data_IF_414368581295
#
_entry.id   IF_414368581295
#
_cell.length_a   1.000
_cell.length_b   1.000
_cell.length_c   1.000
_cell.angle_alpha   90.00
_cell.angle_beta   90.00
_cell.angle_gamma   90.00
#
_symmetry.space_group_name_H-M   'P 1'
#
loop_
_entity.id
_entity.type
_entity.pdbx_description
1 polymer ?
#
# COMPACT_ATOMS: atom_id res chain seq x y z
N UNK A 1 -2.16 -15.32 25.59
CA UNK A 1 -2.47 -15.84 24.17
C UNK A 1 -1.43 -15.05 22.81
N UNK A 2 -1.56 -15.11 22.04
CA UNK A 2 -0.28 -14.02 20.77
C UNK A 2 -1.11 -13.16 20.76
N UNK A 3 -0.68 -11.95 20.16
CA UNK A 3 -1.15 -10.49 19.79
C UNK A 3 -1.84 -10.93 18.34
N UNK A 4 -2.58 -10.46 17.71
CA UNK A 4 -3.12 -10.54 16.16
C UNK A 4 -3.13 -8.98 15.59
N UNK A 5 -2.28 -9.24 14.26
CA UNK A 5 -1.80 -8.12 13.26
C UNK A 5 -2.61 -8.39 12.12
N UNK A 6 -3.20 -7.60 12.05
CA UNK A 6 -4.11 -7.46 10.23
C UNK A 6 -2.97 -6.39 10.06
N UNK A 7 -2.05 -6.85 9.06
CA UNK A 7 -0.96 -6.18 8.13
C UNK A 7 -1.07 -6.32 7.12
N UNK A 8 -1.70 -4.69 6.52
CA UNK A 8 -1.70 -3.91 4.79
C UNK A 8 -0.56 -3.53 4.55
N UNK A 9 -0.02 -4.08 3.64
CA UNK A 9 0.84 -3.83 2.12
C UNK A 9 0.43 -3.75 0.77
N UNK A 10 0.54 -3.17 0.12
CA UNK A 10 0.12 -2.94 -1.86
C UNK A 10 2.01 -3.95 -1.85
N UNK A 11 3.11 -3.62 -1.72
CA UNK A 11 4.17 -4.52 -2.20
C UNK A 11 4.60 -6.00 -1.04
N UNK A 12 4.23 -7.08 -1.39
CA UNK A 12 4.33 -8.77 -1.10
C UNK A 12 4.64 -9.60 -2.23
N UNK A 13 5.48 -10.71 -1.90
CA UNK A 13 5.60 -11.49 -2.71
C UNK A 13 4.57 -12.13 -3.46
N UNK A 14 4.69 -12.08 -4.74
CA UNK A 14 6.00 -12.52 -5.58
C UNK A 14 6.59 -11.57 -6.28
N UNK A 15 6.41 -10.16 -5.87
CA UNK A 15 7.05 -8.85 -6.06
C UNK A 15 8.01 -8.83 -5.81
N UNK A 16 8.73 -8.32 -6.32
CA UNK A 16 10.81 -8.05 -5.61
C UNK A 16 10.60 -7.03 -5.55
N UNK A 17 11.79 -6.45 -4.90
CA UNK A 17 12.43 -5.10 -4.86
C UNK A 17 12.37 -4.68 -3.08
N UNK A 18 13.32 -3.37 -2.94
CA UNK A 18 13.10 -3.15 -1.63
C UNK A 18 11.86 -2.93 -0.47
N UNK A 19 10.92 -2.49 -1.09
CA UNK A 19 9.81 -2.34 -0.46
C UNK A 19 9.21 -3.87 0.12
N UNK A 20 8.97 -4.91 -1.01
CA UNK A 20 8.74 -6.22 -0.75
C UNK A 20 10.13 -6.60 0.50
N UNK A 21 10.95 -6.49 0.43
CA UNK A 21 11.93 -7.31 1.04
C UNK A 21 11.54 -6.70 3.05
N UNK A 22 10.96 -5.41 2.85
CA UNK A 22 10.74 -4.95 3.83
C UNK A 22 9.83 -5.39 4.55
N UNK A 23 8.49 -5.70 4.01
CA UNK A 23 7.43 -6.20 4.34
C UNK A 23 7.65 -7.28 4.79
N UNK A 24 8.56 -8.38 4.36
CA UNK A 24 8.64 -9.49 4.49
C UNK A 24 9.61 -9.31 5.77
N UNK A 25 10.49 -8.82 5.71
CA UNK A 25 11.40 -8.80 7.15
C UNK A 25 10.21 -7.96 8.19
N UNK A 26 9.63 -7.27 8.14
CA UNK A 26 8.64 -6.53 9.28
C UNK A 26 8.00 -7.67 9.66
N UNK A 27 6.98 -8.67 8.72
CA UNK A 27 6.12 -9.42 8.64
C UNK A 27 7.35 -10.71 9.92
N UNK A 28 8.51 -11.12 9.33
CA UNK A 28 9.20 -12.55 9.88
C UNK A 28 9.24 -12.06 11.32
N UNK A 29 10.22 -10.59 11.82
CA UNK A 29 10.18 -10.37 13.12
C UNK A 29 9.26 -10.09 14.09
N UNK A 30 7.90 -9.92 13.45
CA UNK A 30 6.66 -9.41 14.08
C UNK A 30 6.42 -10.72 14.60
N UNK A 31 6.53 -12.23 13.81
CA UNK A 31 5.98 -13.57 13.68
C UNK A 31 7.12 -13.68 14.88
N UNK A 32 8.56 -13.98 15.04
CA UNK A 32 9.25 -14.01 15.92
C UNK A 32 9.62 -13.50 17.17
N UNK A 33 8.76 -12.26 17.09
CA UNK A 33 8.23 -11.67 18.87
C UNK A 33 6.95 -12.62 19.17
N UNK A 34 6.59 -13.25 18.90
CA UNK A 34 5.04 -13.96 19.45
C UNK A 34 3.79 -13.81 18.93
N UNK A 35 3.90 -12.43 17.70
CA UNK A 35 2.49 -11.92 17.00
C UNK A 35 2.08 -12.76 15.80
N UNK A 36 1.01 -13.27 15.88
CA UNK A 36 0.62 -13.67 14.25
C UNK A 36 -0.21 -12.38 13.64
N UNK A 37 0.37 -12.82 12.61
CA UNK A 37 0.39 -11.91 11.39
C UNK A 37 -0.27 -12.38 10.24
N UNK A 38 -1.63 -11.76 10.04
CA UNK A 38 -2.26 -12.01 8.99
C UNK A 38 -2.26 -10.78 7.64
N UNK A 39 -1.63 -11.10 6.36
CA UNK A 39 -1.52 -10.03 5.08
C UNK A 39 -2.73 -9.67 4.20
N UNK A 40 -3.31 -8.57 4.30
CA UNK A 40 -3.89 -8.20 2.89
C UNK A 40 -3.01 -7.20 1.91
N UNK A 41 -2.75 -8.05 0.64
CA UNK A 41 -1.96 -7.82 -0.11
C UNK A 41 -2.92 -7.52 -1.55
N UNK A 42 -2.70 -6.79 -2.77
CA UNK A 42 -3.40 -7.06 -3.82
C UNK A 42 -2.81 -8.58 -4.27
N UNK A 43 -3.76 -8.93 -5.45
CA UNK A 43 -3.52 -10.45 -5.98
C UNK A 43 -2.57 -10.06 -7.22
N UNK A 44 -2.00 -11.08 -7.69
CA UNK A 44 -0.53 -11.07 -8.67
C UNK A 44 -0.46 -9.73 -9.55
N UNK A 45 0.19 -8.79 -9.17
CA UNK A 45 0.52 -7.62 -10.08
C UNK A 45 1.96 -7.82 -11.06
N UNK A 46 1.27 -6.95 -12.28
CA UNK A 46 2.60 -6.95 -13.06
C UNK A 46 3.45 -5.33 -12.32
N UNK A 47 4.17 -6.43 -11.90
CA UNK A 47 5.31 -5.16 -11.53
C UNK A 47 6.63 -5.46 -12.35
N UNK A 48 7.73 -4.42 -12.38
CA UNK A 48 8.99 -4.05 -13.02
C UNK A 48 9.80 -5.52 -13.01
N UNK A 49 9.58 -5.86 -11.48
CA UNK A 49 10.55 -6.86 -10.79
C UNK A 49 9.61 -8.10 -10.37
N UNK A 50 9.93 -9.43 -10.34
CA UNK A 50 9.04 -10.34 -9.43
C UNK A 50 10.31 -11.11 -9.09
N UNK A 51 10.19 -11.54 -8.21
CA UNK A 51 11.43 -12.89 -7.49
C UNK A 51 10.43 -13.51 -6.36
N UNK A 52 9.84 -15.10 -7.23
CA UNK A 52 9.40 -16.16 -6.63
C UNK A 52 10.14 -16.75 -5.96
N UNK A 53 11.73 -16.16 -5.46
CA UNK A 53 12.50 -16.92 -4.10
C UNK A 53 11.91 -16.53 -2.90
N UNK A 54 10.94 -15.63 -3.02
CA UNK A 54 10.85 -14.09 -1.84
C UNK A 54 9.55 -15.21 -1.71
N UNK A 55 8.91 -15.97 -2.33
CA UNK A 55 7.75 -16.69 -1.22
C UNK A 55 8.31 -17.99 -0.37
N UNK A 56 9.27 -18.37 -0.39
CA UNK A 56 9.79 -19.28 0.57
C UNK A 56 10.05 -18.61 1.70
N UNK A 57 9.89 -17.35 1.63
CA UNK A 57 10.24 -16.77 3.08
C UNK A 57 8.95 -16.44 3.88
N UNK A 58 8.03 -16.82 3.62
CA UNK A 58 6.44 -16.66 3.96
C UNK A 58 6.54 -16.55 5.47
N UNK A 59 6.15 -15.50 6.40
CA UNK A 59 6.05 -16.37 8.01
C UNK A 59 4.52 -15.74 8.64
N UNK A 60 3.72 -15.18 7.33
CA UNK A 60 2.16 -15.03 7.61
C UNK A 60 1.75 -16.13 7.93
N UNK A 61 0.17 -15.79 8.98
CA UNK A 61 -0.51 -16.75 9.31
C UNK A 61 -1.30 -17.22 7.76
N UNK A 62 -1.56 -16.01 7.65
CA UNK A 62 -3.01 -16.07 6.47
C UNK A 62 -2.68 -14.92 5.51
N UNK A 63 -2.69 -15.27 4.13
CA UNK A 63 -2.32 -13.88 3.04
C UNK A 63 -3.83 -13.70 2.22
N UNK A 64 -4.36 -12.61 2.60
CA UNK A 64 -5.67 -12.59 1.73
C UNK A 64 -5.39 -11.58 0.64
N UNK A 65 -5.19 -12.37 -0.56
CA UNK A 65 -5.17 -12.07 -2.06
C UNK A 65 -6.26 -10.94 -2.44
N UNK A 66 -6.43 -9.90 -3.01
CA UNK A 66 -7.46 -8.88 -3.67
C UNK A 66 -7.19 -8.62 -4.76
N UNK A 67 -8.64 -8.14 -5.18
CA UNK A 67 -8.25 -7.39 -6.79
C UNK A 67 -7.73 -6.04 -6.45
N UNK A 68 -7.59 -5.16 -7.40
CA UNK A 68 -7.30 -3.62 -7.38
C UNK A 68 -7.42 -3.18 -9.40
N UNK A 69 -8.06 -1.98 -8.87
CA UNK A 69 -8.44 -1.59 -10.29
C UNK A 69 -7.22 -0.10 -10.19
N UNK A 70 -5.70 -0.78 -10.86
CA UNK A 70 -4.86 0.26 -10.61
C UNK A 70 -5.07 0.34 -12.75
N UNK A 71 -4.39 1.61 -12.93
CA UNK A 71 -4.77 1.75 -14.10
C UNK A 71 -3.61 1.00 -15.15
N UNK A 72 -2.68 0.08 -15.01
CA UNK A 72 -2.00 -0.31 -15.93
C UNK A 72 -2.50 -1.60 -15.78
N UNK A 73 -3.51 -1.99 -15.15
CA UNK A 73 -4.14 -3.73 -14.88
C UNK A 73 -5.64 -3.14 -16.11
N UNK A 74 -5.92 -2.11 -15.75
CA UNK A 74 -7.33 -1.93 -16.16
C UNK A 74 -6.97 -1.22 -17.82
N UNK A 75 -6.12 -0.72 -18.45
CA UNK A 75 -5.54 -0.68 -19.77
C UNK A 75 -4.54 -2.03 -20.36
N UNK A 76 -4.19 -2.63 -19.46
CA UNK A 76 -3.77 -4.15 -20.24
C UNK A 76 -5.19 -4.61 -20.42
N UNK A 77 -6.30 -5.02 -19.51
CA UNK A 77 -7.53 -5.76 -19.58
C UNK A 77 -8.43 -4.99 -20.70
N UNK A 78 -7.99 -3.86 -21.29
CA UNK A 78 -8.82 -3.33 -22.42
C UNK A 78 -8.17 -3.49 -23.37
N UNK A 79 -6.56 -3.74 -23.68
CA UNK A 79 -6.09 -3.80 -24.90
C UNK A 79 -5.93 -5.00 -25.32
N UNK A 80 -5.96 -6.37 -24.54
CA UNK A 80 -4.98 -7.46 -25.13
C UNK A 80 -3.47 -7.41 -25.33
N UNK A 81 -2.90 -6.11 -25.21
CA UNK A 81 -1.84 -5.88 -26.09
C UNK A 81 -0.71 -6.28 -24.76
N UNK A 82 0.49 -6.85 -25.32
CA UNK A 82 1.89 -7.60 -24.52
C UNK A 82 2.19 -6.53 -23.85
N UNK A 83 3.20 -7.03 -23.13
CA UNK A 83 4.04 -6.41 -21.61
C UNK A 83 4.72 -5.77 -22.50
N UNK A 84 5.59 -6.06 -23.32
CA UNK A 84 6.78 -5.03 -23.71
C UNK A 84 6.00 -4.16 -24.74
N UNK A 85 5.43 -4.03 -25.35
CA UNK A 85 4.32 -2.95 -26.30
C UNK A 85 3.70 -1.67 -25.05
N UNK A 86 3.28 -2.37 -23.99
CA UNK A 86 1.90 -1.06 -23.35
C UNK A 86 3.41 -0.34 -22.49
N UNK A 87 4.59 -1.07 -21.83
CA UNK A 87 5.60 -0.10 -21.29
C UNK A 87 6.24 0.47 -22.17
N UNK A 88 6.80 0.46 -23.33
CA UNK A 88 7.42 0.90 -24.69
C UNK A 88 6.39 2.24 -25.31
N UNK A 89 4.92 1.30 -24.93
CA UNK A 89 4.11 2.92 -25.48
C UNK A 89 3.91 4.38 -24.41
N UNK A 90 3.65 4.07 -22.72
CA UNK A 90 4.44 4.27 -21.78
C UNK A 90 5.51 5.00 -21.66
N UNK A 91 6.76 4.77 -21.87
CA UNK A 91 7.92 5.73 -22.12
C UNK A 91 7.81 6.68 -23.28
N UNK A 92 7.26 5.99 -24.57
CA UNK A 92 7.31 7.10 -25.76
C UNK A 92 5.88 8.26 -25.61
N UNK A 93 5.31 8.19 -24.65
CA UNK A 93 4.18 9.05 -24.05
C UNK A 93 4.60 10.24 -23.89
N UNK A 94 4.49 11.43 -24.55
CA UNK A 94 4.72 12.74 -23.61
C UNK A 94 4.86 13.42 -22.66
N UNK A 95 5.49 13.74 -21.89
CA UNK A 95 5.12 14.64 -19.94
C UNK A 95 4.09 14.76 -20.29
N UNK A 96 3.57 16.15 -20.65
CA UNK A 96 2.12 16.45 -20.90
C UNK A 96 1.12 15.47 -20.42
N UNK A 97 0.85 14.78 -21.71
CA UNK A 97 -0.11 13.16 -21.49
C UNK A 97 0.04 12.70 -20.11
N UNK A 98 1.02 12.15 -19.92
CA UNK A 98 1.27 11.56 -18.42
C UNK A 98 0.99 12.73 -17.64
N UNK A 99 1.46 13.50 -17.50
CA UNK A 99 1.23 14.54 -16.66
C UNK A 99 -0.09 14.47 -15.91
N UNK A 100 -1.38 14.84 -17.27
CA UNK A 100 -3.00 14.78 -17.32
C UNK A 100 -3.18 14.02 -16.92
N UNK A 101 -2.77 12.71 -17.18
CA UNK A 101 -3.19 11.30 -16.44
C UNK A 101 -3.18 11.14 -15.18
N UNK A 102 -1.69 11.23 -14.50
CA UNK A 102 -1.18 11.70 -13.28
C UNK A 102 -2.43 12.31 -12.82
N UNK A 103 -2.39 13.64 -12.78
CA UNK A 103 -3.61 14.50 -12.48
C UNK A 103 -5.09 13.85 -11.98
N UNK A 104 -5.41 12.90 -12.73
CA UNK A 104 -6.72 12.08 -12.54
C UNK A 104 -6.76 11.37 -11.48
N UNK A 105 -5.86 10.89 -10.57
CA UNK A 105 -5.96 10.17 -9.32
C UNK A 105 -5.62 10.63 -8.43
N UNK A 106 -6.56 10.97 -7.57
CA UNK A 106 -7.11 12.07 -6.18
C UNK A 106 -5.79 11.97 -5.11
N UNK A 107 -4.51 10.82 -4.69
CA UNK A 107 -3.76 10.90 -3.89
C UNK A 107 -3.04 9.85 -4.86
N UNK A 108 -2.68 9.21 -5.37
CA UNK A 108 -1.60 8.19 -5.83
C UNK A 108 -2.65 6.98 -6.85
N UNK A 109 -1.76 6.40 -7.94
CA UNK A 109 -2.14 5.59 -9.38
C UNK A 109 -3.00 4.63 -8.46
N UNK A 110 -2.73 4.11 -7.13
CA UNK A 110 -3.22 2.94 -6.68
C UNK A 110 -4.19 3.07 -5.83
N UNK A 111 -5.17 4.00 -6.00
CA UNK A 111 -6.08 4.46 -5.13
C UNK A 111 -7.44 3.39 -5.76
N UNK A 112 -7.47 2.62 -6.75
CA UNK A 112 -8.05 1.46 -7.42
C UNK A 112 -8.14 0.28 -6.20
N UNK A 113 -7.03 0.26 -5.45
CA UNK A 113 -6.80 -0.46 -4.69
C UNK A 113 -7.85 -0.56 -3.17
N UNK A 114 -8.08 0.54 -3.15
CA UNK A 114 -8.53 0.90 -2.21
C UNK A 114 -10.33 0.40 -1.95
N UNK A 115 -11.13 0.12 -2.74
CA UNK A 115 -12.48 -0.71 -2.40
C UNK A 115 -12.28 -2.14 -2.01
N UNK A 116 -11.27 -2.45 -2.23
CA UNK A 116 -11.11 -4.64 -2.52
C UNK A 116 -10.25 -4.46 -1.00
N UNK A 117 -9.28 -3.42 -0.62
CA UNK A 117 -8.94 -3.63 0.54
C UNK A 117 -9.62 -3.32 1.78
N UNK A 118 -10.78 -2.60 1.40
CA UNK A 118 -11.98 -2.30 2.68
C UNK A 118 -12.71 -3.75 2.71
N UNK A 119 -13.21 -3.69 1.54
CA UNK A 119 -14.09 -4.85 1.62
C UNK A 119 -13.38 -6.27 2.19
N UNK A 120 -12.13 -6.76 1.46
CA UNK A 120 -11.34 -7.54 2.41
C UNK A 120 -11.33 -7.77 3.98
N UNK A 121 -11.30 -6.62 4.41
CA UNK A 121 -10.29 -5.71 5.94
C UNK A 121 -11.42 -6.25 6.27
N UNK A 122 -13.05 -6.05 6.26
CA UNK A 122 -14.02 -5.77 6.93
C UNK A 122 -14.36 -7.91 6.87
N UNK A 123 -14.25 -8.20 6.19
CA UNK A 123 -14.28 -9.94 5.83
C UNK A 123 -13.46 -10.31 7.34
N UNK A 124 -12.28 -10.11 7.38
CA UNK A 124 -10.73 -10.17 7.85
C UNK A 124 -11.23 -9.65 8.89
N UNK A 125 -11.46 -8.80 9.39
CA UNK A 125 -11.87 -8.43 11.12
C UNK A 125 -13.43 -9.00 11.36
N UNK A 126 -14.75 -9.43 10.88
CA UNK A 126 -15.80 -9.98 11.03
C UNK A 126 -15.25 -11.57 11.03
N UNK A 127 -14.38 -12.65 10.57
CA UNK A 127 -13.41 -13.84 10.84
C UNK A 127 -12.92 -14.12 12.17
N UNK A 128 -11.89 -13.04 12.76
CA UNK A 128 -11.52 -13.11 13.61
C UNK A 128 -10.94 -11.91 14.58
N UNK A 129 -10.66 -12.02 16.18
CA UNK A 129 -10.45 -11.03 16.47
C UNK A 129 -8.60 -10.46 16.54
N UNK A 130 -8.35 -9.12 15.70
CA UNK A 130 -7.39 -8.48 16.02
C UNK A 130 -7.42 -7.63 16.87
N UNK A 131 -5.63 -7.33 17.12
CA UNK A 131 -5.47 -6.52 18.33
C UNK A 131 -4.73 -5.18 17.62
N UNK A 132 -4.63 -5.06 16.16
CA UNK A 132 -4.14 -3.65 15.76
C UNK A 132 -4.21 -3.94 14.53
N UNK A 133 -4.00 -2.70 13.34
CA UNK A 133 -3.71 -2.85 12.10
C UNK A 133 -2.78 -2.24 11.92
N UNK A 134 -2.10 -3.08 11.33
CA UNK A 134 -1.05 -2.32 11.29
C UNK A 134 -0.40 -2.19 9.56
N UNK A 135 0.16 -0.58 8.92
CA UNK A 135 -0.63 -0.31 7.36
C UNK A 135 1.22 -0.21 6.86
N UNK A 136 1.68 -0.58 6.55
CA UNK A 136 3.27 0.02 5.26
C UNK A 136 2.86 0.59 4.45
N UNK A 137 3.09 1.87 4.92
CA UNK A 137 2.32 3.26 4.04
C UNK A 137 3.21 3.20 2.39
N UNK A 138 2.98 3.25 1.58
CA UNK A 138 3.28 4.00 -0.03
C UNK A 138 2.54 1.96 -0.62
N UNK A 139 1.52 3.07 -1.75
CA UNK A 139 0.68 3.89 -1.69
C UNK A 139 -0.32 4.60 -0.56
N UNK A 140 -0.06 5.55 -0.60
CA UNK A 140 -0.43 6.53 0.50
C UNK A 140 -1.99 6.30 0.23
N UNK A 141 -2.62 6.04 -0.70
CA UNK A 141 -4.17 5.82 -0.43
C UNK A 141 -4.67 3.98 -0.05
N UNK A 142 -3.62 3.43 0.43
CA UNK A 142 -3.65 2.17 1.14
C UNK A 142 -3.85 3.04 3.02
N UNK A 143 -3.29 3.76 2.98
CA UNK A 143 -3.16 4.62 4.42
C UNK A 143 -5.04 4.83 4.95
N UNK A 144 -5.82 5.40 3.69
CA UNK A 144 -7.59 5.44 3.98
C UNK A 144 -7.99 4.35 3.93
N UNK A 145 -7.37 2.99 3.36
CA UNK A 145 -8.45 1.85 3.66
C UNK A 145 -7.87 1.64 5.02
N UNK A 146 -6.55 1.39 5.74
CA UNK A 146 -6.62 1.10 7.20
C UNK A 146 -7.17 2.31 8.00
N UNK A 147 -7.34 3.45 8.07
CA UNK A 147 -8.05 4.39 8.20
C UNK A 147 -9.53 3.95 8.53
N UNK A 148 -10.03 3.71 7.55
CA UNK A 148 -11.39 3.29 7.57
C UNK A 148 -11.79 1.94 8.03
N UNK A 149 -10.55 1.11 8.12
CA UNK A 149 -11.04 -0.34 9.10
C UNK A 149 -10.60 0.00 10.42
N UNK A 150 -9.90 0.71 11.07
CA UNK A 150 -9.74 0.69 12.50
C UNK A 150 -10.87 1.90 12.62
N UNK A 151 -11.23 2.56 12.14
CA UNK A 151 -12.21 3.51 12.45
C UNK A 151 -13.78 2.75 12.50
N UNK A 152 -13.99 1.50 12.09
CA UNK A 152 -14.81 0.76 12.09
C UNK A 152 -14.90 -0.28 13.23
N UNK A 153 -13.86 -1.03 13.20
CA UNK A 153 -12.99 -1.96 14.53
C UNK A 153 -13.01 -1.33 15.92
N UNK A 154 -12.71 -0.13 15.64
CA UNK A 154 -11.81 0.34 17.18
C UNK A 154 -10.49 -0.03 17.40
N UNK A 155 -10.08 -0.45 16.78
CA UNK A 155 -8.53 -1.17 16.49
C UNK A 155 -7.87 -0.41 16.36
N UNK A 156 -6.50 0.26 17.26
CA UNK A 156 -5.16 0.71 16.87
C UNK A 156 -4.96 0.87 15.49
N UNK A 157 -3.94 1.85 15.55
CA UNK A 157 -3.72 1.78 13.75
C UNK A 157 -1.90 1.95 13.93
N UNK A 158 -1.12 1.45 13.50
CA UNK A 158 -0.04 1.44 13.48
C UNK A 158 0.14 2.03 11.89
N UNK A 159 0.97 2.71 11.46
CA UNK A 159 1.55 4.01 10.39
C UNK A 159 3.05 3.50 10.15
N UNK A 160 3.21 2.68 9.35
CA UNK A 160 4.91 2.24 8.94
C UNK A 160 5.40 3.30 7.97
N UNK A 161 5.51 4.51 8.07
CA UNK A 161 6.58 5.45 7.17
C UNK A 161 7.70 5.32 6.12
N UNK A 162 7.79 4.93 5.30
CA UNK A 162 8.90 4.22 4.30
C UNK A 162 9.52 5.80 3.74
N UNK A 163 8.64 6.86 3.14
CA UNK A 163 9.34 7.99 2.59
C UNK A 163 8.13 8.84 3.29
N UNK A 164 8.33 10.10 2.71
CA UNK A 164 7.70 11.37 3.44
C UNK A 164 6.35 11.39 2.45
N UNK A 165 5.41 11.92 2.93
CA UNK A 165 4.18 11.84 1.79
C UNK A 165 3.81 12.86 1.47
N UNK A 166 4.03 14.39 2.06
CA UNK A 166 3.33 15.74 1.07
C UNK A 166 4.41 16.30 1.48
N UNK A 167 5.76 16.38 2.12
CA UNK A 167 7.18 17.26 2.57
C UNK A 167 7.93 17.20 1.44
N UNK A 168 8.25 15.61 0.65
CA UNK A 168 8.99 15.72 -0.50
C UNK A 168 7.64 16.47 -1.68
N UNK A 169 8.01 17.55 -2.24
CA UNK A 169 7.38 18.08 -3.41
C UNK A 169 7.33 17.35 -4.28
N UNK A 170 8.40 16.92 -4.70
CA UNK A 170 9.13 16.31 -6.04
C UNK A 170 8.57 14.83 -6.47
N UNK A 171 7.69 14.42 -5.72
CA UNK A 171 6.77 13.13 -6.06
C UNK A 171 5.85 14.28 -7.35
N UNK A 172 6.84 13.39 -8.52
CA UNK A 172 6.07 13.52 -9.71
C UNK A 172 4.23 12.97 -9.84
N UNK A 173 3.61 12.81 -8.77
CA UNK A 173 2.37 12.19 -8.82
C UNK A 173 1.49 13.26 -8.61
N UNK A 174 1.44 14.22 -8.11
CA UNK A 174 1.05 15.60 -7.49
C UNK A 174 1.38 16.37 -8.10
N UNK A 175 0.52 16.97 -9.32
CA UNK A 175 0.74 17.89 -10.31
C UNK A 175 0.09 19.26 -10.20
N UNK A 176 -1.22 18.82 -9.46
CA UNK A 176 -2.27 20.13 -9.07
C UNK A 176 -2.14 20.03 -7.93
N UNK A 177 -2.74 21.71 -7.62
CA UNK A 177 -2.87 22.17 -5.94
C UNK A 177 -3.82 21.47 -5.45
N UNK A 178 -5.04 21.11 -5.79
CA UNK A 178 -6.19 20.19 -5.14
C UNK A 178 -5.51 18.77 -4.90
N UNK A 179 -4.67 18.34 -5.24
CA UNK A 179 -4.52 16.96 -5.13
C UNK A 179 -2.70 17.13 -3.95
N UNK A 180 -2.65 18.45 -3.88
CA UNK A 180 -1.43 18.38 -2.42
C UNK A 180 -2.65 18.85 -1.62
N UNK A 181 -3.77 19.51 -1.55
CA UNK A 181 -4.60 20.16 -0.64
C UNK A 181 -5.03 18.36 -0.08
N UNK A 182 -5.51 17.67 -0.91
CA UNK A 182 -6.43 16.49 -0.36
C UNK A 182 -5.32 15.72 0.00
N UNK A 183 -4.07 15.43 0.17
CA UNK A 183 -3.02 14.77 0.20
C UNK A 183 -2.27 15.00 2.11
N UNK A 184 -2.24 16.36 1.75
CA UNK A 184 -1.98 16.93 3.18
C UNK A 184 -3.08 16.92 4.43
N UNK A 185 -4.65 16.96 3.23
CA UNK A 185 -5.88 16.41 4.68
C UNK A 185 -5.44 15.18 4.92
N UNK A 186 -5.39 14.52 3.87
CA UNK A 186 -5.17 13.02 4.46
C UNK A 186 -4.11 12.42 5.60
N UNK A 187 -3.16 13.09 5.17
CA UNK A 187 -1.69 12.85 5.58
C UNK A 187 -1.94 13.06 7.25
N UNK A 188 -2.62 14.57 7.57
CA UNK A 188 -2.96 15.18 8.91
C UNK A 188 -3.64 14.41 9.53
N UNK A 189 -4.98 13.90 8.76
CA UNK A 189 -5.99 12.84 9.34
C UNK A 189 -5.66 11.60 9.73
N UNK A 190 -4.58 10.34 8.91
CA UNK A 190 -4.15 9.49 9.67
C UNK A 190 -3.37 10.14 10.72
N UNK A 191 -2.30 10.85 10.63
CA UNK A 191 -1.39 11.28 11.41
C UNK A 191 -2.19 11.56 12.95
N UNK A 192 -2.89 12.04 12.86
CA UNK A 192 -3.86 12.58 14.66
C UNK A 192 -4.21 11.17 14.86
N UNK A 193 -4.73 10.15 13.96
CA UNK A 193 -5.93 8.83 14.38
C UNK A 193 -5.04 7.76 14.76
N UNK A 194 -4.09 7.44 14.36
CA UNK A 194 -2.55 6.62 14.56
C UNK A 194 -2.01 6.95 15.73
N UNK A 195 -2.30 5.40 16.31
CA UNK A 195 -1.69 5.07 17.77
C UNK A 195 -0.21 5.08 17.66
N UNK A 196 0.52 4.76 16.78
CA UNK A 196 1.84 4.35 16.48
C UNK A 196 2.32 5.01 15.38
N UNK A 197 3.34 5.83 15.00
CA UNK A 197 4.11 6.38 13.92
C UNK A 197 5.49 5.11 13.71
N UNK A 198 5.63 4.53 12.86
CA UNK A 198 7.29 3.89 12.62
C UNK A 198 7.66 4.69 11.67
N UNK A 199 9.65 5.17 11.55
CA UNK A 199 9.65 5.52 10.50
C UNK A 199 11.00 5.13 10.18
N UNK A 200 11.17 5.26 8.65
CA UNK A 200 12.48 4.34 8.04
C UNK A 200 13.73 5.11 8.71
N UNK A 201 13.71 6.46 8.95
CA UNK A 201 15.05 6.64 8.99
C UNK A 201 14.75 7.92 10.32
N UNK A 202 15.80 8.97 10.94
CA UNK A 202 15.22 9.58 12.11
C UNK A 202 14.62 10.97 11.65
N UNK A 203 15.42 11.25 10.21
CA UNK A 203 14.94 13.10 9.41
C UNK A 203 13.52 12.49 8.92
N UNK A 204 12.80 11.08 8.79
CA UNK A 204 11.46 11.44 8.75
C UNK A 204 10.95 11.26 10.25
N UNK A 205 11.42 11.33 11.04
CA UNK A 205 10.98 11.56 12.89
C UNK A 205 11.27 12.79 13.16
N UNK A 206 12.07 13.42 12.65
CA UNK A 206 12.25 14.77 13.19
C UNK A 206 11.27 15.87 12.42
N UNK A 207 10.80 15.73 10.87
CA UNK A 207 10.02 16.57 10.27
C UNK A 207 8.34 16.06 10.55
#
# INVERSE_FOLDING_TARGET
>A
MSKRILYISYFYPPLGGPAVLRNLKTVKYLSKHGFSVDVITPSDREYLCRDESLQVQQHERKLFRTRSLDPMTVMRSLRRTDKKQASKLYMETPERFKAFFRGLWPIDNKIGWLPFLIQTGKKALRQRDYDLIYISMGPFSAGLGAYRLSRLSGLPLVLDLRDYWTLLNDYEMQNFAWQKALSRHWEKKLYRHASLIATATQGIQDD
#
